data_IF_503229975497
#
_entry.id   IF_503229975497
#
_cell.length_a   1.000
_cell.length_b   1.000
_cell.length_c   1.000
_cell.angle_alpha   90.00
_cell.angle_beta   90.00
_cell.angle_gamma   90.00
#
_symmetry.space_group_name_H-M   'P 1'
#
loop_
_entity.id
_entity.type
_entity.pdbx_description
1 polymer ?
#
# COMPACT_ATOMS: atom_id res chain seq x y z
N UNK A 1 0.67 20.56 -16.58
CA UNK A 1 1.68 20.76 -17.62
C UNK A 1 2.18 18.67 -17.25
N UNK A 2 2.26 18.70 -18.53
CA UNK A 2 2.87 16.93 -18.34
C UNK A 2 3.79 16.85 -17.49
N UNK A 3 4.26 15.73 -16.89
CA UNK A 3 5.68 15.40 -15.92
C UNK A 3 7.14 15.35 -17.20
N UNK A 4 7.00 14.85 -18.00
CA UNK A 4 7.67 14.85 -19.58
C UNK A 4 8.48 16.10 -19.73
N UNK A 5 7.61 17.38 -19.53
CA UNK A 5 7.60 18.31 -19.97
C UNK A 5 8.41 19.22 -18.91
N UNK A 6 8.10 18.77 -17.72
CA UNK A 6 8.44 19.01 -16.74
C UNK A 6 9.96 19.08 -16.08
N UNK A 7 10.31 17.95 -16.62
CA UNK A 7 11.86 17.40 -17.03
C UNK A 7 12.61 17.37 -18.05
N UNK A 8 11.76 17.93 -18.86
CA UNK A 8 12.41 18.53 -20.42
C UNK A 8 13.56 19.82 -19.85
N UNK A 9 14.88 19.35 -20.25
CA UNK A 9 15.92 20.27 -20.05
C UNK A 9 16.74 20.17 -18.56
N UNK A 10 16.21 19.67 -17.61
CA UNK A 10 16.75 19.30 -16.50
C UNK A 10 17.82 18.81 -15.89
N UNK A 11 17.54 17.39 -17.08
CA UNK A 11 18.81 16.23 -16.95
C UNK A 11 17.85 15.03 -15.60
N UNK A 12 17.01 15.34 -14.85
CA UNK A 12 16.30 14.36 -14.15
C UNK A 12 15.47 13.30 -14.80
N UNK A 13 15.17 12.06 -14.07
CA UNK A 13 14.60 11.07 -14.72
C UNK A 13 13.95 10.11 -13.77
N UNK A 14 13.09 10.02 -13.62
CA UNK A 14 12.02 9.02 -12.79
C UNK A 14 12.97 7.93 -12.47
N UNK A 15 12.86 7.95 -10.50
CA UNK A 15 13.97 6.77 -10.36
C UNK A 15 12.86 5.59 -9.71
N UNK A 16 13.31 4.46 -10.51
CA UNK A 16 12.77 3.65 -10.47
C UNK A 16 13.20 2.94 -8.52
N UNK A 17 13.78 3.50 -8.06
CA UNK A 17 14.23 3.12 -6.66
C UNK A 17 13.40 3.86 -5.74
N UNK A 18 12.67 4.83 -6.15
CA UNK A 18 12.00 5.53 -5.46
C UNK A 18 9.55 5.02 -5.44
N UNK A 19 10.26 3.99 -6.72
CA UNK A 19 8.85 3.98 -7.11
C UNK A 19 7.84 5.27 -8.01
N UNK A 20 8.94 6.46 -8.41
CA UNK A 20 8.15 7.33 -9.09
C UNK A 20 7.55 7.12 -10.07
N UNK A 21 6.20 7.38 -9.96
CA UNK A 21 5.11 7.00 -11.07
C UNK A 21 4.35 9.27 -10.41
N UNK A 22 4.40 10.03 -11.86
CA UNK A 22 3.88 11.22 -11.11
C UNK A 22 2.80 11.27 -11.41
N UNK A 23 1.21 11.57 -11.06
CA UNK A 23 -0.15 11.79 -11.76
C UNK A 23 -0.34 13.04 -12.39
N UNK A 24 -0.36 12.93 -13.30
CA UNK A 24 -0.43 14.15 -14.97
C UNK A 24 -2.21 14.50 -14.97
N UNK A 25 -3.15 13.42 -14.42
CA UNK A 25 -4.30 13.42 -14.88
C UNK A 25 -4.71 14.59 -14.13
N UNK A 26 -5.47 15.72 -14.57
CA UNK A 26 -6.28 16.95 -13.68
C UNK A 26 -7.26 16.67 -13.15
N UNK A 27 -8.06 15.49 -13.66
CA UNK A 27 -9.26 15.14 -13.01
C UNK A 27 -9.02 14.37 -11.83
N UNK A 28 -7.99 13.73 -11.61
CA UNK A 28 -8.18 12.73 -10.46
C UNK A 28 -6.99 13.63 -9.88
N UNK A 29 -6.15 14.81 -9.52
CA UNK A 29 -5.23 15.49 -8.58
C UNK A 29 -6.40 16.27 -8.27
N UNK A 30 -7.47 16.83 -9.01
CA UNK A 30 -9.06 17.72 -8.22
C UNK A 30 -9.64 16.93 -7.01
N UNK A 31 -9.80 15.91 -7.97
CA UNK A 31 -10.59 14.61 -7.26
C UNK A 31 -10.33 14.21 -5.25
N UNK A 32 -9.00 13.85 -5.89
CA UNK A 32 -7.58 13.42 -4.33
C UNK A 32 -7.54 14.69 -3.62
N UNK A 33 -7.16 15.88 -4.27
CA UNK A 33 -6.76 17.26 -2.76
C UNK A 33 -8.61 17.54 -2.51
N UNK A 34 -9.75 17.35 -3.34
CA UNK A 34 -11.03 17.83 -2.71
C UNK A 34 -11.22 16.75 -1.45
N UNK A 35 -10.54 15.56 -1.52
CA UNK A 35 -11.27 14.40 -0.77
C UNK A 35 -10.13 14.43 0.18
N UNK A 36 -8.21 15.26 0.42
CA UNK A 36 -7.59 15.08 1.07
C UNK A 36 -8.17 16.54 2.01
N UNK A 37 -8.38 17.73 1.51
CA UNK A 37 -8.95 18.62 2.81
C UNK A 37 -9.80 18.65 3.27
N UNK A 38 -11.36 17.58 2.92
CA UNK A 38 -12.13 16.90 3.81
C UNK A 38 -11.50 16.14 4.99
N UNK A 39 -10.83 15.46 4.72
CA UNK A 39 -9.32 14.64 6.01
C UNK A 39 -8.93 15.70 7.11
N UNK A 40 -8.92 17.06 6.72
CA UNK A 40 -8.47 18.33 7.62
C UNK A 40 -9.62 18.50 8.63
N UNK A 41 -9.14 18.68 9.77
CA UNK A 41 -10.36 19.56 10.89
C UNK A 41 -9.39 20.45 11.38
N UNK A 42 -9.21 21.58 10.90
CA UNK A 42 -8.85 23.22 11.53
C UNK A 42 -9.34 22.95 12.74
N UNK A 43 -8.61 23.88 13.49
CA UNK A 43 -9.84 24.91 14.81
C UNK A 43 -10.78 25.81 13.76
N UNK A 44 -11.61 26.26 14.67
CA UNK A 44 -11.97 27.57 14.08
C UNK A 44 -11.36 28.62 13.57
N UNK A 45 -11.62 29.06 12.56
CA UNK A 45 -10.79 30.06 11.99
C UNK A 45 -9.43 30.49 11.90
N UNK A 46 -8.80 28.08 12.10
CA UNK A 46 -7.71 28.11 11.58
C UNK A 46 -8.11 27.62 9.76
N UNK A 47 -7.11 27.94 9.04
CA UNK A 47 -6.68 27.18 7.35
C UNK A 47 -6.55 25.93 7.61
N UNK A 48 -6.93 25.05 7.12
CA UNK A 48 -7.07 23.66 6.67
C UNK A 48 -5.44 22.96 6.56
N UNK A 49 -4.98 22.48 6.99
CA UNK A 49 -3.06 22.07 7.31
C UNK A 49 -2.94 20.65 6.58
N UNK A 50 -2.55 19.96 5.35
CA UNK A 50 -2.01 19.24 4.90
C UNK A 50 -0.92 19.19 5.35
N UNK A 51 0.05 17.53 5.11
CA UNK A 51 1.15 17.29 5.40
C UNK A 51 1.42 16.15 3.76
N UNK A 52 1.40 16.51 2.92
CA UNK A 52 2.11 15.80 1.93
C UNK A 52 3.31 14.91 1.55
N UNK A 53 2.95 13.54 1.78
CA UNK A 53 4.40 12.71 1.74
C UNK A 53 4.46 12.25 0.22
N UNK A 54 5.88 12.98 -0.16
CA UNK A 54 6.20 12.25 -2.02
C UNK A 54 5.79 13.32 -1.85
N UNK A 55 5.67 14.76 -2.78
CA UNK A 55 4.64 15.42 -3.57
C UNK A 55 5.17 15.15 -5.06
N UNK A 56 6.44 14.80 -5.31
CA UNK A 56 7.24 14.46 -6.46
C UNK A 56 7.37 15.83 -7.58
N UNK A 57 6.83 15.99 -8.41
CA UNK A 57 6.39 17.33 -9.05
C UNK A 57 5.23 18.43 -8.79
N UNK A 58 5.08 18.08 -7.48
CA UNK A 58 4.18 19.28 -7.26
C UNK A 58 2.43 19.16 -7.39
N UNK A 59 2.34 18.18 -8.18
CA UNK A 59 0.52 17.97 -9.16
C UNK A 59 -0.25 18.38 -7.83
N UNK A 60 -0.76 17.33 -6.87
CA UNK A 60 -1.47 17.45 -5.59
C UNK A 60 -1.36 18.61 -5.09
N UNK A 61 0.33 19.00 -4.93
CA UNK A 61 0.40 20.37 -3.90
C UNK A 61 0.07 21.35 -4.94
N UNK A 62 -0.19 21.30 -6.08
CA UNK A 62 -0.63 22.65 -6.98
C UNK A 62 -2.44 22.72 -6.73
N UNK A 63 -2.90 21.08 -6.70
CA UNK A 63 -4.58 21.48 -6.26
C UNK A 63 -5.06 22.08 -5.07
N UNK A 64 -3.77 21.45 -3.83
CA UNK A 64 -4.37 21.88 -2.48
C UNK A 64 -4.01 23.33 -2.04
N UNK A 65 -2.73 23.97 -2.88
CA UNK A 65 -2.78 25.79 -2.88
C UNK A 65 -4.06 26.31 -3.03
N UNK A 66 -3.97 26.05 -4.76
CA UNK A 66 -5.55 26.20 -4.78
C UNK A 66 -6.77 26.34 -4.23
N UNK A 67 -6.86 25.87 -3.22
CA UNK A 67 -7.78 25.50 -2.36
C UNK A 67 -7.22 26.48 -0.56
N UNK A 68 -6.62 26.86 -1.05
CA UNK A 68 -5.77 27.92 0.79
C UNK A 68 -5.64 26.96 1.43
N UNK A 69 -5.35 25.78 1.45
CA UNK A 69 -4.68 24.95 2.50
C UNK A 69 -3.31 24.83 2.42
N UNK A 70 -2.87 25.30 3.90
CA UNK A 70 -1.41 25.33 4.56
C UNK A 70 -0.88 24.01 3.79
N UNK A 71 0.22 23.75 3.22
CA UNK A 71 0.89 22.32 2.98
C UNK A 71 2.58 22.54 3.34
N UNK A 72 2.73 21.01 4.02
CA UNK A 72 3.96 21.00 4.21
C UNK A 72 4.24 19.49 3.39
N UNK A 73 5.15 19.68 2.32
CA UNK A 73 5.50 18.90 1.41
C UNK A 73 7.01 18.18 1.84
N UNK A 74 6.75 16.98 2.20
CA UNK A 74 7.55 15.95 2.83
C UNK A 74 8.59 15.21 1.46
N UNK A 75 9.86 15.68 0.88
CA UNK A 75 10.25 14.67 -0.49
C UNK A 75 11.75 14.71 0.40
N UNK A 76 12.24 13.08 -0.76
CA UNK A 76 13.10 12.75 0.00
C UNK A 76 14.40 12.68 -1.09
N UNK A 77 13.71 12.85 -2.53
CA UNK A 77 14.44 13.13 -3.94
C UNK A 77 14.72 14.89 -3.73
N UNK A 78 16.15 14.68 -3.88
CA UNK A 78 16.99 15.98 -3.86
C UNK A 78 16.86 16.87 -4.73
N UNK A 79 16.85 15.54 -5.97
CA UNK A 79 16.67 16.34 -7.51
C UNK A 79 15.23 17.09 -7.73
N UNK A 80 14.38 16.62 -6.92
CA UNK A 80 12.92 17.48 -6.80
C UNK A 80 12.67 18.11 -6.19
N UNK A 81 13.59 18.74 -4.99
CA UNK A 81 13.32 19.66 -3.89
C UNK A 81 13.78 20.69 -4.45
N UNK A 82 14.67 20.90 -5.71
CA UNK A 82 15.04 22.28 -6.17
C UNK A 82 13.67 23.04 -6.67
N UNK A 83 12.81 21.68 -7.90
CA UNK A 83 12.06 21.78 -8.95
C UNK A 83 10.65 22.40 -8.11
N UNK A 84 10.76 21.76 -7.33
CA UNK A 84 9.71 22.62 -6.32
C UNK A 84 9.56 23.81 -6.09
N UNK A 85 10.09 23.94 -4.99
CA UNK A 85 10.84 25.41 -4.45
C UNK A 85 10.51 26.35 -5.37
N UNK A 86 11.37 26.33 -6.62
CA UNK A 86 11.00 27.05 -8.03
C UNK A 86 9.79 27.01 -8.75
N UNK A 87 9.00 26.14 -8.73
CA UNK A 87 7.49 25.77 -8.93
C UNK A 87 7.17 26.91 -8.72
N UNK A 88 6.63 26.79 -7.09
CA UNK A 88 5.97 27.44 -6.19
C UNK A 88 6.31 28.86 -5.20
N UNK A 89 7.86 29.23 -5.53
CA UNK A 89 8.20 30.55 -5.32
C UNK A 89 7.37 31.44 -5.85
N UNK A 90 6.72 31.61 -6.66
CA UNK A 90 5.80 33.28 -6.68
C UNK A 90 4.24 32.86 -6.28
N UNK A 91 4.14 31.73 -5.39
CA UNK A 91 2.65 31.21 -5.08
C UNK A 91 1.72 32.41 -4.32
N UNK A 92 1.02 32.99 -5.31
CA UNK A 92 -0.19 34.29 -5.34
C UNK A 92 -1.09 33.79 -3.93
N UNK A 93 -1.57 32.38 -4.29
CA UNK A 93 -2.77 32.26 -3.02
C UNK A 93 -1.81 32.18 -1.42
N UNK A 94 -3.37 32.47 -0.81
CA UNK A 94 -2.68 33.06 0.46
C UNK A 94 -2.28 31.77 1.44
N UNK A 95 -2.17 30.87 0.86
CA UNK A 95 -2.12 29.30 1.54
C UNK A 95 -0.07 29.29 1.44
N UNK A 96 0.01 28.95 2.42
CA UNK A 96 1.82 28.93 3.21
C UNK A 96 1.98 27.30 1.63
N UNK A 97 3.50 27.18 1.67
CA UNK A 97 4.04 25.87 1.06
C UNK A 97 5.34 25.74 1.90
N UNK A 98 5.40 25.00 2.67
CA UNK A 98 6.62 24.47 3.63
C UNK A 98 7.20 23.10 2.76
N UNK A 99 8.66 23.35 1.74
CA UNK A 99 9.08 22.06 0.83
C UNK A 99 10.30 21.79 2.17
N UNK A 100 10.15 20.73 2.77
CA UNK A 100 11.09 19.47 3.40
C UNK A 100 11.23 18.79 2.73
N UNK A 101 13.07 18.59 2.77
CA UNK A 101 14.14 17.59 2.30
C UNK A 101 14.16 16.99 3.44
N UNK A 102 13.72 15.55 3.36
CA UNK A 102 13.40 14.52 4.31
C UNK A 102 12.82 13.03 3.68
N UNK A 103 13.23 12.33 4.69
CA UNK A 103 12.64 10.82 4.34
C UNK A 103 10.54 10.98 5.02
N UNK A 104 9.59 10.93 4.02
CA UNK A 104 8.41 10.65 4.65
C UNK A 104 8.13 9.73 5.40
N UNK A 105 8.88 8.31 5.57
CA UNK A 105 8.52 7.44 6.65
C UNK A 105 8.44 8.19 8.37
N UNK A 106 9.69 8.24 8.08
CA UNK A 106 10.37 8.83 9.51
C UNK A 106 10.50 10.30 9.90
N UNK A 107 9.94 11.25 8.62
CA UNK A 107 10.02 12.70 9.45
C UNK A 107 8.85 13.21 10.57
N UNK A 108 9.40 13.44 11.74
CA UNK A 108 8.11 13.91 12.57
C UNK A 108 7.49 14.62 12.36
N UNK A 109 5.72 14.13 12.64
CA UNK A 109 5.09 14.74 12.78
C UNK A 109 4.61 15.62 13.83
N UNK A 110 5.51 16.49 14.05
CA UNK A 110 4.91 17.35 15.48
C UNK A 110 5.13 18.91 15.35
N UNK A 111 4.74 19.60 16.48
CA UNK A 111 4.14 21.09 16.56
C UNK A 111 5.63 21.42 15.71
N UNK A 112 6.63 21.30 16.34
CA UNK A 112 8.28 21.80 16.45
C UNK A 112 8.36 21.74 15.22
N UNK A 113 7.68 21.18 14.10
CA UNK A 113 8.04 20.89 12.66
C UNK A 113 6.77 21.52 11.71
N UNK A 114 6.05 22.35 12.35
CA UNK A 114 5.16 23.35 12.01
C UNK A 114 3.62 22.58 11.86
N UNK A 115 3.67 21.20 12.30
CA UNK A 115 2.47 20.59 12.12
C UNK A 115 1.52 20.79 13.48
N UNK A 116 0.24 21.43 12.58
CA UNK A 116 -0.53 21.86 13.44
C UNK A 116 -2.02 20.34 14.10
N UNK A 117 -2.24 20.54 15.02
CA UNK A 117 -3.34 19.28 15.03
C UNK A 117 -4.74 19.89 14.06
N UNK A 118 -5.08 18.58 14.23
CA UNK A 118 -5.97 18.37 12.73
C UNK A 118 -5.52 18.39 11.45
N UNK A 119 -4.70 18.43 11.65
CA UNK A 119 -3.95 18.28 9.90
C UNK A 119 -4.24 16.64 9.57
N UNK A 120 -4.24 16.79 7.72
CA UNK A 120 -4.58 15.55 7.02
C UNK A 120 -3.14 15.20 5.97
N UNK A 121 -3.03 13.88 6.80
CA UNK A 121 -1.80 12.81 5.45
C UNK A 121 -2.71 13.14 3.96
N UNK A 122 -1.58 13.37 3.33
CA UNK A 122 -2.03 12.66 2.01
C UNK A 122 -1.00 12.41 1.31
N UNK A 123 -0.85 11.81 0.16
CA UNK A 123 0.29 11.27 -0.71
C UNK A 123 -0.22 10.42 -1.83
N UNK A 124 0.82 10.84 -2.86
CA UNK A 124 0.56 9.58 -4.18
C UNK A 124 2.09 8.68 -3.62
N UNK A 125 1.31 7.43 -2.74
CA UNK A 125 2.33 6.77 -2.04
C UNK A 125 3.40 5.59 -2.88
N UNK A 126 4.90 5.92 -2.88
CA UNK A 126 5.10 4.12 -3.31
C UNK A 126 4.87 3.02 -3.04
N UNK A 127 4.86 2.37 -3.89
CA UNK A 127 4.16 0.50 -3.98
C UNK A 127 5.22 0.12 -2.68
N UNK A 128 6.31 0.32 -2.38
CA UNK A 128 7.15 -0.26 -1.25
C UNK A 128 6.72 0.01 -0.15
N UNK A 129 6.14 1.24 0.24
CA UNK A 129 6.14 1.82 1.43
C UNK A 129 4.45 2.24 1.74
N UNK A 130 3.88 2.16 0.95
CA UNK A 130 2.41 2.45 1.31
C UNK A 130 1.84 2.08 2.44
N UNK A 131 2.32 0.83 2.96
CA UNK A 131 1.66 0.24 3.97
C UNK A 131 2.20 1.52 5.43
N UNK A 132 3.58 0.99 5.78
CA UNK A 132 4.59 2.34 6.48
C UNK A 132 3.34 3.34 6.48
N UNK A 133 3.42 4.07 5.56
CA UNK A 133 3.14 6.22 5.45
C UNK A 133 1.56 5.38 5.66
N UNK A 134 0.61 4.71 5.26
CA UNK A 134 -0.53 4.78 6.12
C UNK A 134 -0.79 4.80 7.30
N UNK A 135 -0.14 3.51 8.17
CA UNK A 135 0.13 3.21 9.62
C UNK A 135 0.47 4.85 10.38
N UNK A 136 1.26 5.35 9.91
CA UNK A 136 1.59 6.56 10.49
C UNK A 136 0.81 7.72 10.92
N UNK A 137 -0.78 7.18 10.22
CA UNK A 137 -1.80 8.03 10.56
C UNK A 137 -2.41 7.27 11.97
N UNK A 138 -1.97 5.86 12.19
CA UNK A 138 -2.27 5.68 13.93
C UNK A 138 -1.33 6.31 15.23
N UNK A 139 -0.20 6.34 14.73
CA UNK A 139 1.16 6.71 14.87
C UNK A 139 0.86 8.45 15.11
N UNK A 140 -0.13 9.14 14.57
CA UNK A 140 -0.42 10.46 14.93
C UNK A 140 -1.96 10.51 15.16
N UNK A 141 -2.51 9.56 16.29
CA UNK A 141 -3.46 10.26 17.24
C UNK A 141 -3.13 10.56 17.85
N UNK A 142 -4.02 11.92 18.64
CA UNK A 142 -5.17 12.01 18.43
C UNK A 142 -5.30 13.28 17.31
N UNK A 143 -3.38 13.84 17.42
CA UNK A 143 -3.28 15.28 16.61
C UNK A 143 -3.93 15.16 15.33
N UNK A 144 -4.15 13.67 14.28
CA UNK A 144 -4.42 14.08 12.94
C UNK A 144 -5.86 13.72 12.64
N UNK A 145 -6.60 14.79 11.81
CA UNK A 145 -7.71 14.80 11.28
C UNK A 145 -8.25 13.77 10.47
N UNK A 146 -6.99 13.16 9.44
CA UNK A 146 -7.51 11.59 8.89
C UNK A 146 -6.10 11.85 7.41
N UNK A 147 -6.61 11.12 6.48
CA UNK A 147 -5.70 10.19 5.65
C UNK A 147 -6.35 10.29 4.03
N UNK A 148 -5.46 10.71 3.09
CA UNK A 148 -5.88 10.33 1.69
C UNK A 148 -5.01 9.95 0.92
N UNK A 149 -4.63 8.70 0.44
CA UNK A 149 -3.74 8.12 0.12
C UNK A 149 -3.56 7.86 -1.13
N UNK A 150 -3.27 7.62 -2.19
CA UNK A 150 -3.13 6.91 -3.64
C UNK A 150 -2.59 6.23 -3.65
N UNK A 151 -2.29 4.55 -3.66
CA UNK A 151 -1.87 3.41 -3.72
C UNK A 151 -2.14 2.67 -4.98
N UNK A 152 -1.63 1.46 -4.80
CA UNK A 152 -2.13 0.41 -5.53
C UNK A 152 -3.29 -0.11 -5.53
N UNK A 153 -4.33 -0.11 -6.99
CA UNK A 153 -5.73 -0.77 -6.25
C UNK A 153 -5.85 -1.92 -5.48
N UNK A 154 -4.96 -3.12 -5.36
CA UNK A 154 -4.69 -4.27 -4.84
C UNK A 154 -4.51 -3.58 -3.40
N UNK A 155 -3.82 -3.08 -3.04
CA UNK A 155 -3.33 -2.80 -1.43
C UNK A 155 -4.32 -1.71 -0.95
N UNK A 156 -5.29 -1.01 -1.51
CA UNK A 156 -6.46 -0.24 -1.49
C UNK A 156 -7.77 -0.98 -1.21
N UNK A 157 -8.13 -1.76 -1.81
CA UNK A 157 -8.77 -3.12 -1.86
C UNK A 157 -8.46 -3.89 -0.52
N UNK A 158 -7.15 -4.29 -0.75
CA UNK A 158 -6.79 -5.30 1.07
C UNK A 158 -7.47 -4.48 1.68
N UNK A 159 -7.16 -3.25 2.02
CA UNK A 159 -7.10 -2.17 3.16
C UNK A 159 -8.59 -1.90 3.48
N UNK A 160 -9.29 -1.62 2.85
CA UNK A 160 -10.87 -1.37 2.86
C UNK A 160 -11.26 -2.70 2.85
N UNK A 161 -10.97 -3.85 2.73
CA UNK A 161 -11.36 -4.95 2.69
C UNK A 161 -12.38 -5.75 4.27
N UNK A 162 -13.35 -6.47 4.06
CA UNK A 162 -14.43 -6.77 5.19
C UNK A 162 -14.12 -7.90 5.59
N UNK A 163 -14.26 -8.40 6.95
CA UNK A 163 -13.92 -10.11 7.46
C UNK A 163 -14.73 -10.97 6.55
N UNK A 164 -13.94 -11.58 6.38
CA UNK A 164 -14.83 -12.88 5.19
C UNK A 164 -13.96 -13.36 3.99
N UNK A 165 -13.18 -12.22 3.59
CA UNK A 165 -12.39 -12.32 2.32
C UNK A 165 -11.49 -12.44 1.82
N UNK A 166 -11.46 -12.61 1.02
CA UNK A 166 -9.72 -13.11 0.77
C UNK A 166 -8.67 -12.29 0.66
N UNK A 167 -9.33 -10.95 0.67
CA UNK A 167 -8.35 -9.62 0.76
C UNK A 167 -7.74 -8.99 1.90
N UNK A 168 -9.18 -10.07 3.03
CA UNK A 168 -8.78 -8.84 4.46
C UNK A 168 -7.75 -9.61 5.26
N UNK A 169 -6.97 -8.90 5.69
CA UNK A 169 -5.59 -8.72 6.60
C UNK A 169 -5.21 -7.95 7.20
N UNK A 170 -4.01 -8.24 7.30
CA UNK A 170 -3.28 -7.07 8.82
C UNK A 170 -3.56 -5.66 8.67
N UNK A 171 -2.85 -5.35 7.11
CA UNK A 171 -3.63 -3.78 7.58
C UNK A 171 -5.27 -3.60 7.35
N UNK A 172 -5.94 -4.46 7.21
CA UNK A 172 -7.45 -4.39 6.99
C UNK A 172 -7.65 -3.73 8.64
N UNK A 173 -7.17 -5.18 9.62
CA UNK A 173 -7.71 -5.21 11.28
C UNK A 173 -6.77 -3.90 11.42
N UNK A 174 -5.47 -3.91 11.06
CA UNK A 174 -5.23 -2.31 11.98
C UNK A 174 -5.47 -1.26 11.96
N UNK A 175 -5.77 -0.65 10.16
CA UNK A 175 -6.36 0.27 10.11
C UNK A 175 -7.32 0.82 10.67
N UNK A 176 -8.55 -0.36 10.38
CA UNK A 176 -10.13 -0.40 10.87
C UNK A 176 -10.27 -0.55 12.08
N UNK A 177 -9.27 -0.61 13.31
CA UNK A 177 -9.41 -0.79 14.41
C UNK A 177 -8.89 0.63 14.65
N UNK A 178 -8.75 1.61 14.13
CA UNK A 178 -8.46 3.15 14.46
C UNK A 178 -9.36 4.32 13.57
N UNK A 179 -9.81 4.01 12.06
CA UNK A 179 -10.05 4.66 11.56
C UNK A 179 -11.59 3.82 10.71
N UNK A 180 -12.73 4.67 10.11
CA UNK A 180 -13.31 3.89 8.94
C UNK A 180 -12.46 4.69 8.01
N UNK A 181 -12.53 3.45 6.92
CA UNK A 181 -11.33 3.28 5.90
C UNK A 181 -12.79 3.15 5.05
N UNK A 182 -12.36 3.65 3.76
CA UNK A 182 -13.19 3.61 2.16
C UNK A 182 -12.17 3.74 1.60
N UNK A 183 -12.51 3.61 -0.15
CA UNK A 183 -12.04 3.79 -1.08
C UNK A 183 -13.11 4.50 -2.36
N UNK A 184 -13.39 5.74 -1.79
CA UNK A 184 -14.29 6.08 -2.51
C UNK A 184 -13.47 6.36 -4.28
N UNK A 185 -12.64 6.33 -4.88
CA UNK A 185 -12.30 6.79 -6.12
C UNK A 185 -10.79 5.41 -6.56
N UNK A 186 -10.95 5.20 -7.56
CA UNK A 186 -10.21 4.37 -8.77
C UNK A 186 -9.42 5.54 -9.68
N UNK A 187 -8.13 5.28 -9.79
CA UNK A 187 -7.37 6.29 -10.87
C UNK A 187 -6.46 5.11 -11.90
N UNK A 188 -7.43 4.94 -13.28
CA UNK A 188 -6.37 3.91 -13.73
C UNK A 188 -5.07 4.20 -14.25
N UNK A 189 -4.38 3.38 -14.50
CA UNK A 189 -2.80 3.54 -14.97
C UNK A 189 -2.24 4.34 -15.49
N UNK A 190 -3.25 4.58 -16.90
CA UNK A 190 -2.63 5.77 -17.75
C UNK A 190 -2.80 7.21 -17.18
N UNK A 191 -3.59 7.49 -16.06
CA UNK A 191 -3.29 8.84 -15.35
C UNK A 191 -1.38 9.25 -14.97
N UNK A 192 -0.78 8.22 -14.88
CA UNK A 192 -0.02 8.23 -14.33
C UNK A 192 2.02 8.70 -15.37
N UNK A 193 2.85 8.87 -15.30
CA UNK A 193 4.13 8.40 -15.68
C UNK A 193 4.84 8.93 -15.32
N UNK A 194 6.15 7.40 -15.23
CA UNK A 194 5.98 6.53 -16.15
C UNK A 194 4.85 5.80 -15.87
N UNK A 195 4.24 5.32 -16.64
CA UNK A 195 2.61 4.37 -16.72
C UNK A 195 3.16 2.84 -15.56
N UNK A 196 2.32 2.85 -14.46
CA UNK A 196 2.65 2.05 -13.69
C UNK A 196 2.08 0.24 -14.26
N UNK A 197 2.30 -0.43 -13.79
CA UNK A 197 2.05 -1.85 -13.85
C UNK A 197 0.62 -2.18 -13.81
N UNK A 198 -0.18 -1.47 -12.65
CA UNK A 198 -1.48 -1.90 -11.98
C UNK A 198 -2.30 -0.40 -11.97
N UNK A 199 -2.99 -0.30 -12.03
CA UNK A 199 -4.28 0.90 -11.49
C UNK A 199 -3.46 1.28 -10.27
N UNK A 200 -4.25 2.53 -9.90
CA UNK A 200 -4.26 2.98 -8.48
C UNK A 200 -5.79 3.25 -7.74
N UNK A 201 -5.60 3.12 -6.66
CA UNK A 201 -7.05 3.08 -5.82
C UNK A 201 -6.72 4.30 -4.74
N UNK A 202 -7.87 5.60 -4.77
CA UNK A 202 -7.45 5.98 -3.67
C UNK A 202 -8.22 5.78 -2.27
N UNK A 203 -7.83 5.49 -0.82
CA UNK A 203 -8.13 5.24 0.27
C UNK A 203 -8.16 6.79 1.20
N UNK A 204 -9.54 6.22 1.80
CA UNK A 204 -9.52 7.95 2.90
C UNK A 204 -9.64 6.95 4.06
N UNK A 205 -9.08 7.61 5.20
CA UNK A 205 -9.04 7.07 6.59
C UNK A 205 -9.51 8.35 7.31
N UNK A 206 -10.70 8.18 8.55
CA UNK A 206 -11.14 8.89 9.04
C UNK A 206 -11.07 8.40 10.56
N UNK A 207 -10.59 8.61 11.60
CA UNK A 207 -10.45 8.73 13.08
C UNK A 207 -11.99 8.12 13.40
N UNK A 208 -11.90 6.98 13.88
CA UNK A 208 -13.06 6.69 14.26
C UNK A 208 -13.95 7.33 15.59
N UNK A 209 -14.76 7.56 15.91
CA UNK A 209 -15.24 8.10 17.30
C UNK A 209 -14.40 7.84 19.14
N UNK A 210 -13.86 8.17 19.81
CA UNK A 210 -13.53 7.77 20.98
C UNK A 210 -14.10 6.24 21.17
N UNK A 211 -15.70 6.55 21.52
CA UNK A 211 -16.61 5.42 21.72
C UNK A 211 -16.50 4.02 21.01
N UNK A 212 -16.08 4.38 19.96
CA UNK A 212 -15.84 3.05 18.80
C UNK A 212 -14.46 2.46 19.12
N UNK A 213 -13.53 3.15 19.86
CA UNK A 213 -11.54 2.58 19.75
C UNK A 213 -11.50 1.87 21.52
N UNK A 214 -11.46 0.38 21.02
CA UNK A 214 -11.07 -0.10 22.08
C UNK A 214 -9.26 0.46 22.83
N UNK A 215 -10.08 1.40 24.01
CA UNK A 215 -9.22 2.04 24.81
C UNK A 215 -7.84 0.90 25.76
N UNK A 216 -8.81 0.18 26.14
CA UNK A 216 -8.10 -1.02 26.69
C UNK A 216 -7.02 -1.66 25.76
N UNK A 217 -7.19 -1.80 24.58
CA UNK A 217 -6.30 -2.70 23.88
C UNK A 217 -5.39 -1.84 23.40
N UNK A 218 -4.01 -1.84 23.84
CA UNK A 218 -2.67 -1.35 23.15
C UNK A 218 -2.84 -1.28 21.66
N UNK A 219 -2.32 -0.53 20.92
CA UNK A 219 -2.53 -0.92 19.52
C UNK A 219 -0.87 -1.72 19.21
N UNK A 220 0.22 -1.81 19.74
CA UNK A 220 1.20 -2.67 19.52
C UNK A 220 1.09 -3.72 19.95
N UNK A 221 0.44 -4.57 21.00
CA UNK A 221 -0.23 -5.68 21.23
C UNK A 221 -1.35 -6.10 20.21
N UNK A 222 -2.32 -5.29 19.48
CA UNK A 222 -3.04 -5.26 18.84
C UNK A 222 -1.81 -6.31 17.21
N UNK A 223 -1.11 -5.50 17.17
CA UNK A 223 -0.32 -5.39 16.09
C UNK A 223 0.20 -6.63 16.70
N UNK A 224 1.12 -7.05 17.53
CA UNK A 224 1.43 -8.48 17.61
C UNK A 224 0.43 -9.51 17.76
N UNK A 225 -0.87 -9.26 17.78
CA UNK A 225 -1.81 -10.82 17.52
C UNK A 225 -2.40 -10.81 16.57
N UNK A 226 -2.56 -9.49 15.82
CA UNK A 226 -2.86 -9.56 13.97
C UNK A 226 -1.81 -10.41 13.74
N UNK A 227 -0.29 -10.01 13.79
CA UNK A 227 0.37 -10.38 12.68
C UNK A 227 0.65 -12.02 13.21
N UNK A 228 0.83 -12.03 14.48
CA UNK A 228 0.58 -13.47 14.89
C UNK A 228 -0.38 -14.73 14.22
N UNK A 229 -1.93 -13.99 14.06
CA UNK A 229 -2.44 -15.10 13.57
C UNK A 229 -2.75 -15.18 12.10
N UNK A 230 -2.11 -14.01 11.23
CA UNK A 230 -2.06 -14.12 10.17
C UNK A 230 -0.48 -14.86 9.39
N UNK A 231 0.09 -15.31 10.21
CA UNK A 231 1.27 -15.78 9.68
C UNK A 231 0.79 -17.07 9.27
N UNK A 232 0.29 -17.76 10.20
CA UNK A 232 -0.37 -18.92 9.07
C UNK A 232 -1.44 -19.08 8.47
N UNK A 233 -1.95 -18.10 7.50
CA UNK A 233 -3.40 -17.65 6.48
C UNK A 233 -4.44 -18.92 6.71
N UNK A 234 -3.00 -20.07 6.15
CA UNK A 234 -3.89 -21.28 5.64
C UNK A 234 -4.50 -22.29 7.31
N UNK A 235 -3.89 -21.97 8.06
CA UNK A 235 -4.15 -22.57 9.22
C UNK A 235 -5.18 -22.28 10.42
N UNK A 236 -5.82 -23.03 11.12
CA UNK A 236 -6.90 -22.42 12.14
C UNK A 236 -6.33 -21.42 12.60
N UNK A 237 -6.69 -20.49 13.30
CA UNK A 237 -6.24 -19.23 14.62
C UNK A 237 -5.67 -19.69 15.26
N UNK A 238 -6.34 -20.71 16.32
CA UNK A 238 -5.39 -21.65 16.88
C UNK A 238 -4.24 -21.74 17.06
N UNK A 239 -3.70 -22.14 15.99
CA UNK A 239 -2.22 -22.90 15.27
C UNK A 239 -1.76 -21.11 15.24
N UNK A 240 -2.03 -20.25 14.55
CA UNK A 240 -1.73 -19.43 14.41
C UNK A 240 -1.21 -18.34 15.87
N UNK A 241 -1.99 -18.50 16.92
CA UNK A 241 -1.57 -17.64 18.21
C UNK A 241 -1.10 -18.76 19.09
N UNK A 242 -1.01 -19.79 18.67
CA UNK A 242 -0.59 -20.52 19.65
C UNK A 242 0.95 -20.49 20.30
N UNK A 243 1.70 -19.92 19.82
CA UNK A 243 3.57 -19.63 20.18
C UNK A 243 3.47 -18.33 20.50
N UNK A 244 2.22 -17.59 20.46
CA UNK A 244 2.11 -16.31 21.13
C UNK A 244 1.68 -16.39 22.48
N UNK A 245 0.77 -17.31 22.63
CA UNK A 245 0.14 -17.39 23.66
C UNK A 245 0.89 -18.09 24.77
N UNK A 246 1.84 -18.99 24.06
CA UNK A 246 2.95 -19.48 25.18
C UNK A 246 4.11 -18.49 25.27
N UNK A 247 4.19 -17.83 24.60
CA UNK A 247 5.91 -16.90 25.17
C UNK A 247 4.90 -16.14 26.49
N UNK A 248 3.70 -16.27 26.10
CA UNK A 248 2.87 -14.86 27.65
C UNK A 248 2.58 -15.89 29.06
N UNK A 249 2.56 -16.83 28.59
CA UNK A 249 2.50 -17.80 30.22
C UNK A 249 0.88 -18.00 30.30
N UNK A 250 0.36 -18.52 28.64
CA UNK A 250 -1.24 -18.35 28.65
C UNK A 250 -1.65 -19.62 28.03
N UNK A 251 -2.57 -20.27 28.47
CA UNK A 251 -3.29 -21.43 28.04
C UNK A 251 -4.22 -20.67 26.68
N UNK A 252 -3.48 -21.39 26.03
CA UNK A 252 -4.71 -21.14 24.44
C UNK A 252 -5.75 -21.42 24.38
N UNK A 253 -6.59 -22.54 24.75
CA UNK A 253 -8.13 -22.47 24.98
C UNK A 253 -9.16 -21.65 25.81
N UNK A 254 -8.33 -21.59 27.07
CA UNK A 254 -8.55 -19.93 28.02
C UNK A 254 -8.75 -19.27 26.75
N UNK A 255 -7.75 -18.69 26.36
CA UNK A 255 -8.12 -17.31 25.28
C UNK A 255 -8.94 -17.11 24.79
N UNK A 256 -9.46 -18.39 23.96
CA UNK A 256 -10.45 -18.67 22.82
C UNK A 256 -11.73 -18.55 23.47
N UNK A 257 -11.63 -18.59 24.67
CA UNK A 257 -12.86 -18.76 25.59
C UNK A 257 -13.25 -17.63 26.32
N UNK A 258 -12.09 -17.11 26.71
CA UNK A 258 -12.60 -15.67 27.33
C UNK A 258 -12.46 -14.84 26.09
N UNK A 259 -12.05 -14.86 24.80
CA UNK A 259 -12.81 -13.75 23.41
C UNK A 259 -14.30 -14.41 23.16
N UNK A 260 -14.54 -15.23 22.76
CA UNK A 260 -15.83 -15.88 22.92
C UNK A 260 -15.61 -16.31 21.06
N UNK A 261 -14.63 -16.89 20.91
CA UNK A 261 -14.48 -16.91 19.28
C UNK A 261 -14.09 -18.22 19.20
N UNK A 262 -14.56 -19.46 18.05
CA UNK A 262 -13.98 -20.39 18.20
C UNK A 262 -12.88 -20.72 17.56
N UNK A 263 -12.26 -21.28 18.13
CA UNK A 263 -10.21 -21.64 17.48
C UNK A 263 -9.76 -22.47 16.36
N UNK A 264 -11.63 -23.01 15.87
CA UNK A 264 -11.31 -23.15 14.23
C UNK A 264 -11.34 -22.87 13.13
N UNK A 265 -11.57 -21.47 13.67
CA UNK A 265 -11.99 -20.13 12.92
C UNK A 265 -10.90 -20.06 11.98
N UNK A 266 -10.95 -19.18 10.88
CA UNK A 266 -9.53 -18.80 10.13
C UNK A 266 -9.01 -17.36 11.00
N UNK A 267 -8.38 -16.28 10.67
CA UNK A 267 -7.80 -15.38 10.86
C UNK A 267 -8.37 -14.21 9.97
N UNK A 268 -8.86 -14.58 8.84
CA UNK A 268 -9.47 -14.09 7.51
C UNK A 268 -11.30 -13.23 8.05
N UNK A 269 -11.40 -14.64 8.91
CA UNK A 269 -12.82 -14.71 9.31
C UNK A 269 -13.35 -13.67 10.04
N UNK A 270 -12.10 -13.20 11.48
CA UNK A 270 -12.38 -12.37 12.14
C UNK A 270 -12.31 -11.28 12.60
N UNK A 271 -13.31 -10.36 12.77
CA UNK A 271 -13.08 -8.86 12.66
C UNK A 271 -12.87 -8.30 13.92
N UNK A 272 -12.43 -6.84 13.31
CA UNK A 272 -12.07 -6.11 14.44
C UNK A 272 -11.77 -6.09 15.89
N UNK A 273 -13.23 -6.34 16.62
CA UNK A 273 -13.41 -6.45 17.80
C UNK A 273 -12.96 -7.63 18.32
N UNK A 274 -13.23 -8.90 17.24
CA UNK A 274 -12.40 -10.23 17.75
C UNK A 274 -11.48 -10.06 17.84
N UNK A 275 -10.47 -9.64 16.75
CA UNK A 275 -8.78 -9.78 17.41
C UNK A 275 -8.81 -8.66 18.63
N UNK A 276 -9.67 -7.39 18.49
CA UNK A 276 -9.01 -6.97 19.85
C UNK A 276 -9.71 -7.54 21.34
N UNK A 277 -10.53 -8.72 21.48
CA UNK A 277 -10.91 -9.30 22.76
C UNK A 277 -9.87 -10.53 22.62
N UNK A 278 -9.27 -11.35 21.34
CA UNK A 278 -8.35 -12.12 21.87
C UNK A 278 -7.03 -11.38 22.11
N UNK A 279 -6.59 -10.11 21.53
CA UNK A 279 -5.94 -9.15 22.29
C UNK A 279 -5.84 -8.92 24.17
N UNK A 280 -6.88 -8.46 24.35
CA UNK A 280 -7.68 -8.39 25.72
C UNK A 280 -7.38 -9.63 26.50
N UNK A 281 -7.27 -10.86 25.74
CA UNK A 281 -7.30 -12.11 26.48
C UNK A 281 -6.07 -12.27 26.65
N UNK A 282 -4.96 -12.30 25.96
CA UNK A 282 -3.82 -12.32 25.63
C UNK A 282 -3.05 -11.48 26.76
N UNK A 283 -3.29 -10.65 26.66
CA UNK A 283 -2.65 -9.46 28.03
C UNK A 283 -3.42 -9.55 28.95
N UNK A 284 -4.23 -9.88 29.62
CA UNK A 284 -4.81 -10.45 30.59
C UNK A 284 -3.51 -11.03 31.96
N UNK A 285 -3.02 -10.77 32.46
CA UNK A 285 -2.11 -11.13 33.50
C UNK A 285 -0.67 -10.06 33.33
N UNK A 286 -0.41 -8.93 32.98
CA UNK A 286 0.28 -7.48 32.94
C UNK A 286 -0.68 -6.33 33.28
N UNK A 287 -1.71 -6.12 33.64
CA UNK A 287 -2.22 -4.92 33.64
C UNK A 287 -2.25 -4.61 34.96
N UNK A 288 -1.00 -4.54 35.83
CA UNK A 288 -0.83 -3.70 37.29
C UNK A 288 0.64 -3.14 36.88
N UNK A 289 0.13 -2.51 35.95
CA UNK A 289 1.00 -1.29 35.85
C UNK A 289 0.61 -0.15 34.67
N UNK A 290 -0.10 0.95 34.87
CA UNK A 290 0.46 2.10 33.76
C UNK A 290 -0.27 2.28 32.73
N UNK A 291 -1.85 2.66 32.52
CA UNK A 291 -2.14 3.47 31.26
C UNK A 291 -2.76 4.83 32.28
N UNK A 292 -2.03 6.27 32.27
CA UNK A 292 -2.55 6.82 32.42
C UNK A 292 -3.69 7.54 31.02
N UNK A 293 -5.38 7.67 31.50
CA UNK A 293 -5.87 8.00 30.09
C UNK A 293 -5.10 8.84 29.52
N UNK A 294 -5.20 9.21 28.07
CA UNK A 294 -4.95 9.90 27.26
C UNK A 294 -5.34 11.40 27.18
N UNK A 295 -5.19 12.04 27.54
CA UNK A 295 -5.95 13.55 27.70
C UNK A 295 -7.05 13.61 27.21
N UNK A 296 -8.20 14.01 27.22
CA UNK A 296 -9.11 14.17 27.00
C UNK A 296 -9.09 14.72 25.76
N UNK A 297 -9.54 14.28 23.83
CA UNK A 297 -9.39 14.99 22.84
C UNK A 297 -10.44 16.48 23.61
N UNK A 298 -9.86 17.44 22.99
CA UNK A 298 -10.64 18.98 22.82
C UNK A 298 -11.62 18.69 22.83
N UNK A 299 -12.39 19.27 23.74
CA UNK A 299 -14.10 19.18 23.85
C UNK A 299 -14.82 19.31 22.09
N UNK A 300 -15.11 18.10 21.46
CA UNK A 300 -15.76 18.24 20.19
C UNK A 300 -16.70 19.55 20.21
N UNK A 301 -16.37 20.69 20.19
CA UNK A 301 -17.53 21.62 19.52
C UNK A 301 -18.08 21.35 17.97
N UNK A 302 -19.26 20.67 18.10
CA UNK A 302 -20.31 20.88 16.92
C UNK A 302 -20.46 21.56 16.11
N UNK A 303 -19.27 21.79 15.08
CA UNK A 303 -19.38 22.78 14.48
C UNK A 303 -20.12 22.19 13.27
N UNK A 304 -21.38 23.31 13.45
CA UNK A 304 -22.40 23.08 12.55
C UNK A 304 -21.45 23.91 11.13
N UNK A 305 -20.98 22.47 10.13
CA UNK A 305 -20.69 22.74 9.19
C UNK A 305 -21.64 23.49 8.02
N UNK A 306 -20.97 24.72 7.77
CA UNK A 306 -22.07 25.31 6.50
C UNK A 306 -22.77 24.41 5.69
N UNK A 307 -24.30 24.54 5.42
CA UNK A 307 -24.99 23.10 4.42
C UNK A 307 -23.75 23.32 3.10
N UNK A 308 -23.09 24.19 2.68
CA UNK A 308 -22.50 24.10 1.36
C UNK A 308 -20.97 23.36 1.31
N UNK A 309 -20.49 23.02 2.45
CA UNK A 309 -19.46 21.96 3.00
C UNK A 309 -20.18 20.61 2.66
N UNK A 310 -21.14 19.98 3.55
CA UNK A 310 -21.94 19.17 3.68
C UNK A 310 -22.35 18.60 2.31
N UNK A 311 -23.39 19.49 1.56
CA UNK A 311 -23.75 19.20 0.37
C UNK A 311 -22.10 19.24 -0.94
N UNK A 312 -20.73 19.80 -0.80
CA UNK A 312 -19.62 19.16 -1.47
C UNK A 312 -19.17 18.36 -1.17
N UNK A 313 -19.16 17.61 0.05
CA UNK A 313 -18.90 16.09 0.41
C UNK A 313 -19.48 15.19 0.08
N UNK A 314 -21.17 15.64 0.16
CA UNK A 314 -22.16 14.47 -0.14
C UNK A 314 -22.00 14.31 -1.60
N UNK A 315 -22.09 15.36 -2.70
CA UNK A 315 -21.52 15.20 -3.87
C UNK A 315 -20.05 14.71 -4.49
N UNK A 316 -19.34 14.91 -4.06
CA UNK A 316 -17.65 14.10 -3.94
C UNK A 316 -17.98 12.12 -3.58
N UNK A 317 -18.62 12.06 -2.84
CA UNK A 317 -19.19 10.47 -2.11
C UNK A 317 -20.43 9.91 -2.84
N UNK A 318 -21.50 10.19 -3.78
CA UNK A 318 -22.38 9.83 -4.79
C UNK A 318 -21.54 8.81 -5.97
N UNK A 319 -21.87 7.70 -5.89
CA UNK A 319 -21.25 7.25 -7.29
C UNK A 319 -22.05 7.67 -9.16
N UNK A 320 -21.24 7.93 -9.20
CA UNK A 320 -22.30 8.30 -10.77
C UNK A 320 -22.41 7.09 -11.35
N UNK A 321 -24.10 7.48 -11.38
CA UNK A 321 -24.93 6.65 -11.43
C UNK A 321 -25.03 6.84 -13.13
N UNK A 322 -24.71 5.88 -13.63
CA UNK A 322 -25.08 6.36 -15.45
C UNK A 322 -26.34 6.06 -15.42
N UNK A 323 -27.36 6.68 -16.42
CA UNK A 323 -28.54 6.21 -16.50
C UNK A 323 -28.77 4.40 -17.06
N UNK A 324 -29.41 3.80 -16.58
CA UNK A 324 -29.47 2.92 -16.74
C UNK A 324 -30.23 2.21 -18.14
N UNK A 325 -29.20 1.34 -18.62
CA UNK A 325 -29.44 0.62 -19.73
C UNK A 325 -30.38 -0.76 -19.79
N UNK A 326 -31.56 -1.38 -19.95
CA UNK A 326 -32.22 -2.12 -20.14
C UNK A 326 -31.91 -3.89 -20.38
N UNK A 327 -32.45 -4.77 -19.57
CA UNK A 327 -31.44 -5.86 -19.39
C UNK A 327 -31.49 -6.78 -20.72
N UNK A 328 -30.38 -7.17 -21.22
CA UNK A 328 -30.14 -7.62 -22.31
C UNK A 328 -29.68 -9.02 -21.93
N UNK A 329 -30.68 -10.01 -22.17
CA UNK A 329 -30.88 -11.53 -22.18
C UNK A 329 -29.21 -12.26 -21.06
N UNK A 330 -28.94 -12.42 -20.36
CA UNK A 330 -27.79 -13.54 -18.91
C UNK A 330 -27.71 -14.70 -19.51
N UNK A 331 -28.20 -14.98 -20.91
CA UNK A 331 -27.42 -16.50 -21.75
C UNK A 331 -26.35 -16.05 -22.24
N UNK A 332 -26.41 -15.03 -23.10
CA UNK A 332 -25.37 -14.80 -24.33
C UNK A 332 -23.47 -14.54 -23.40
N UNK A 333 -23.64 -13.74 -22.28
CA UNK A 333 -22.51 -13.36 -21.87
C UNK A 333 -21.86 -14.53 -21.14
N UNK A 334 -22.27 -15.98 -20.44
CA UNK A 334 -21.98 -16.54 -19.68
C UNK A 334 -20.80 -17.14 -20.83
N UNK A 335 -21.46 -17.47 -22.26
CA UNK A 335 -20.45 -18.51 -23.35
C UNK A 335 -19.74 -17.68 -23.79
N UNK A 336 -19.78 -17.03 -23.72
CA UNK A 336 -18.65 -15.33 -24.37
C UNK A 336 -17.21 -15.60 -23.37
N UNK A 337 -17.29 -15.73 -21.99
CA UNK A 337 -17.00 -15.11 -21.45
C UNK A 337 -15.89 -16.77 -20.83
N UNK A 338 -16.82 -17.58 -20.67
CA UNK A 338 -16.46 -18.91 -20.93
C UNK A 338 -15.12 -18.98 -21.89
N UNK A 339 -14.80 -18.65 -23.32
CA UNK A 339 -14.56 -18.63 -24.45
C UNK A 339 -13.29 -18.36 -24.25
N UNK A 340 -13.15 -16.92 -23.94
CA UNK A 340 -11.94 -16.05 -23.72
C UNK A 340 -11.15 -16.63 -22.43
N UNK A 341 -11.54 -16.89 -21.37
CA UNK A 341 -11.23 -17.40 -20.13
C UNK A 341 -9.81 -18.67 -20.79
N UNK A 342 -10.68 -19.80 -21.71
CA UNK A 342 -10.31 -20.94 -21.79
C UNK A 342 -9.13 -20.62 -22.84
N UNK A 343 -9.08 -19.57 -23.28
CA UNK A 343 -8.19 -19.24 -24.67
C UNK A 343 -6.64 -18.73 -23.88
N UNK A 344 -7.21 -17.90 -22.98
CA UNK A 344 -6.34 -16.89 -22.02
C UNK A 344 -5.64 -18.30 -21.34
N UNK A 345 -5.98 -19.28 -20.48
CA UNK A 345 -5.38 -20.15 -19.95
C UNK A 345 -4.37 -20.68 -21.08
N UNK A 346 -4.92 -21.29 -21.87
CA UNK A 346 -4.25 -22.12 -22.77
C UNK A 346 -2.89 -21.60 -23.40
N UNK A 347 -3.07 -19.49 -23.80
CA UNK A 347 -1.75 -19.20 -24.35
C UNK A 347 -0.78 -19.29 -22.77
N UNK A 348 -1.46 -18.88 -21.77
CA UNK A 348 -0.48 -18.50 -20.57
C UNK A 348 0.20 -19.86 -20.58
N UNK A 349 -0.44 -20.98 -20.15
CA UNK A 349 0.26 -22.27 -20.13
C UNK A 349 1.48 -22.39 -20.74
N UNK A 350 0.95 -22.12 -22.57
CA UNK A 350 2.03 -22.48 -23.54
C UNK A 350 3.14 -21.59 -23.44
N UNK A 351 2.81 -20.68 -22.95
CA UNK A 351 4.01 -19.61 -22.94
C UNK A 351 4.98 -19.93 -21.73
N UNK A 352 4.22 -20.15 -20.35
CA UNK A 352 5.04 -20.24 -18.99
C UNK A 352 5.83 -21.90 -19.62
N UNK A 353 5.39 -23.09 -20.04
CA UNK A 353 6.47 -24.38 -20.69
C UNK A 353 6.87 -24.31 -21.62
N UNK A 354 7.44 -22.83 -22.42
CA UNK A 354 8.24 -22.72 -23.29
C UNK A 354 9.16 -21.70 -22.81
N UNK A 355 8.64 -21.05 -21.79
CA UNK A 355 10.36 -20.29 -20.88
C UNK A 355 10.67 -21.28 -19.87
N UNK A 356 9.73 -22.03 -19.25
CA UNK A 356 10.44 -23.21 -18.43
C UNK A 356 11.64 -24.21 -19.21
N UNK A 357 11.05 -24.52 -20.12
CA UNK A 357 12.21 -25.11 -20.79
C UNK A 357 13.42 -24.58 -21.62
N UNK A 358 13.05 -23.03 -22.05
CA UNK A 358 14.37 -22.53 -22.38
C UNK A 358 15.49 -22.24 -21.11
N UNK A 359 15.08 -22.26 -19.76
CA UNK A 359 15.43 -21.98 -19.05
C UNK A 359 16.24 -23.39 -18.46
N UNK A 360 15.57 -24.31 -18.32
CA UNK A 360 16.22 -25.73 -18.13
C UNK A 360 17.05 -26.36 -19.50
N UNK A 361 17.23 -25.79 -20.11
CA UNK A 361 18.21 -26.35 -21.57
C UNK A 361 19.45 -25.28 -21.25
N UNK A 362 18.67 -24.08 -21.00
CA UNK A 362 20.51 -22.83 -20.85
C UNK A 362 21.14 -23.21 -19.33
N UNK A 363 20.55 -24.06 -18.36
CA UNK A 363 20.99 -24.28 -17.20
C UNK A 363 21.72 -26.04 -17.64
N UNK A 364 21.24 -26.83 -18.30
CA UNK A 364 21.92 -27.68 -18.25
C UNK A 364 23.53 -27.73 -19.54
N UNK A 365 22.98 -26.66 -20.52
CA UNK A 365 23.90 -26.78 -21.52
C UNK A 365 25.38 -25.98 -20.32
N UNK A 366 24.87 -24.85 -19.39
CA UNK A 366 26.21 -24.06 -19.07
C UNK A 366 26.59 -25.30 -17.82
N UNK A 367 26.22 -26.49 -17.06
CA UNK A 367 26.63 -27.24 -16.23
C UNK A 367 27.29 -27.75 -16.91
N UNK A 368 27.07 -28.55 -18.28
CA UNK A 368 27.78 -29.55 -19.06
C UNK A 368 29.23 -28.62 -19.53
N UNK A 369 29.04 -27.82 -19.54
CA UNK A 369 30.24 -26.51 -20.13
C UNK A 369 31.04 -26.46 -18.73
N UNK A 370 30.97 -26.25 -18.03
CA UNK A 370 31.17 -26.47 -16.49
C UNK A 370 32.10 -27.59 -16.14
N UNK A 371 31.50 -29.00 -16.58
CA UNK A 371 32.04 -30.27 -16.39
C UNK A 371 32.85 -30.57 -17.08
N UNK A 372 33.33 -30.32 -18.83
CA UNK A 372 33.72 -30.49 -19.18
C UNK A 372 35.36 -29.57 -19.19
N UNK A 373 35.01 -28.15 -18.40
CA UNK A 373 36.23 -27.84 -18.57
C UNK A 373 37.20 -28.40 -17.18
N UNK A 374 36.14 -28.76 -16.10
CA UNK A 374 36.87 -29.02 -15.03
C UNK A 374 37.62 -30.40 -15.48
N UNK A 375 37.37 -31.05 -15.79
CA UNK A 375 37.66 -32.55 -16.00
C UNK A 375 39.22 -32.63 -17.01
N UNK A 376 39.30 -31.48 -17.71
CA UNK A 376 40.06 -30.65 -18.91
C UNK A 376 41.37 -30.80 -18.01
N UNK A 377 40.90 -29.46 -17.44
CA UNK A 377 42.23 -28.69 -16.34
C UNK A 377 42.97 -29.78 -15.30
N UNK A 378 42.41 -31.40 -15.22
CA UNK A 378 42.88 -31.42 -14.25
C UNK A 378 43.93 -32.88 -14.44
N UNK A 379 43.66 -33.08 -16.14
CA UNK A 379 44.36 -34.22 -17.23
C UNK A 379 45.53 -33.78 -17.70
N UNK A 380 45.94 -32.48 -17.75
CA UNK A 380 46.98 -31.57 -18.84
C UNK A 380 48.13 -30.93 -17.71
N UNK A 381 48.95 -31.89 -16.90
CA UNK A 381 50.55 -31.73 -16.58
C UNK A 381 51.07 -32.47 -17.00
N UNK A 382 51.00 -33.14 -18.16
CA UNK A 382 52.21 -34.01 -18.84
C UNK A 382 52.09 -34.16 -20.42
N UNK A 383 52.74 -33.21 -21.00
CA UNK A 383 52.91 -32.83 -22.84
C UNK A 383 51.72 -33.27 -23.21
N UNK A 384 51.77 -31.94 -24.44
CA UNK A 384 51.13 -31.21 -25.51
C UNK A 384 51.44 -32.81 -26.80
N UNK A 385 50.27 -32.42 -27.62
CA UNK A 385 50.50 -32.26 -28.84
C UNK A 385 49.09 -31.48 -29.43
N UNK A 386 49.07 -30.09 -29.84
CA UNK A 386 47.90 -29.45 -30.46
C UNK A 386 47.39 -30.48 -31.60
N UNK A 387 45.87 -30.87 -31.30
CA UNK A 387 44.85 -31.10 -33.19
C UNK A 387 44.23 -31.69 -32.30
N UNK A 388 42.94 -31.80 -32.04
CA UNK A 388 41.77 -32.92 -31.77
C UNK A 388 40.23 -32.00 -31.04
N UNK A 389 40.21 -30.47 -31.11
CA UNK A 389 39.06 -29.81 -30.39
C UNK A 389 37.95 -29.61 -31.26
N UNK A 390 37.85 -29.07 -32.76
CA UNK A 390 36.76 -29.28 -33.52
C UNK A 390 35.77 -30.78 -33.33
N UNK A 391 36.34 -31.81 -33.68
CA UNK A 391 35.46 -32.86 -33.81
C UNK A 391 34.46 -33.44 -32.65
N UNK A 392 35.09 -33.33 -31.31
CA UNK A 392 34.59 -33.81 -30.22
C UNK A 392 33.08 -32.70 -29.88
N UNK A 393 32.98 -31.46 -29.98
CA UNK A 393 31.77 -30.49 -29.96
C UNK A 393 30.90 -30.93 -30.64
N UNK A 394 30.83 -31.55 -31.55
CA UNK A 394 30.01 -31.38 -32.96
C UNK A 394 29.32 -32.72 -32.45
N UNK A 395 29.80 -33.90 -31.76
CA UNK A 395 29.15 -35.06 -31.37
C UNK A 395 28.39 -35.00 -30.24
N UNK A 396 28.66 -34.42 -28.96
CA UNK A 396 28.33 -34.18 -27.85
C UNK A 396 26.85 -33.41 -28.42
N UNK A 397 26.30 -32.40 -28.82
CA UNK A 397 25.38 -31.19 -29.69
C UNK A 397 24.33 -32.44 -30.32
N UNK A 398 24.93 -32.68 -31.22
CA UNK A 398 24.21 -34.01 -31.67
C UNK A 398 23.04 -35.29 -30.68
N UNK A 399 23.99 -35.54 -30.19
CA UNK A 399 23.01 -36.61 -29.20
C UNK A 399 22.51 -36.12 -27.83
N UNK A 400 22.40 -35.03 -28.07
CA UNK A 400 21.35 -33.92 -26.65
C UNK A 400 20.26 -33.70 -27.46
N UNK A 401 19.95 -33.09 -28.41
CA UNK A 401 18.90 -32.83 -29.13
C UNK A 401 17.95 -34.14 -29.82
N UNK A 402 18.70 -35.29 -30.04
CA UNK A 402 17.61 -36.51 -30.22
C UNK A 402 17.34 -37.42 -28.73
N UNK A 403 17.74 -36.76 -27.81
CA UNK A 403 16.92 -37.24 -26.49
C UNK A 403 15.64 -36.40 -25.94
N UNK A 404 15.60 -35.26 -26.61
CA UNK A 404 14.62 -34.20 -26.80
C UNK A 404 13.74 -33.82 -27.19
N UNK A 405 13.29 -35.10 -28.06
CA UNK A 405 12.48 -35.30 -28.77
C UNK A 405 11.72 -36.27 -28.83
#
# INVERSE_FOLDING_TARGET
MHPRDQLQGTGITPKHSFGQNFLHDEHHQERIATLAVACARPRPGEKPQVVELGPGLGALTARLLERDVDVIAVERDRDLVPLLKKRFAANGSGASLTVVEDNAITWPLTPENGVRDGFALVGNLPYHHAADLCLRCVDSLPRIGGGCFLIQLEVGERIAASPGGKDYGVLSVLLQSRFDVTMPHRVPRGAFWPVPEVDGGVIVLRPLPADQVAHDVSFDDLRVTVRAAFQMRRKTLRNGLMALATSRGKDIDAVFDAAGIDPRTRAEQVGVQGFEALTRALAMGNLATKAAPPPAPPAVITATSSPAVVAMVMAAVAPAVAPAREPATKKATKKATKKATKKATKKATKKATKKATKKATKKATTKATKTTTKTTTKTTTKKAPKTTTKKATKKATKKATKKAT
#
